data_IF_930458789358
#
_entry.id   IF_930458789358
#
_cell.length_a   1.000
_cell.length_b   1.000
_cell.length_c   1.000
_cell.angle_alpha   90.00
_cell.angle_beta   90.00
_cell.angle_gamma   90.00
#
_symmetry.space_group_name_H-M   'P 1'
#
loop_
_entity.id
_entity.type
_entity.pdbx_description
1 polymer ?
#
# COMPACT_ATOMS: atom_id res chain seq x y z
N UNK A 1 -20.77 -10.41 41.05
CA UNK A 1 -21.63 -10.02 39.61
C UNK A 1 -21.04 -9.13 39.12
N UNK A 2 -20.39 -9.04 37.64
CA UNK A 2 -19.25 -9.00 37.16
C UNK A 2 -19.03 -8.41 36.34
N UNK A 3 -17.34 -7.78 37.02
CA UNK A 3 -17.15 -6.83 35.76
C UNK A 3 -17.10 -7.28 34.40
N UNK A 4 -16.97 -8.14 34.14
CA UNK A 4 -16.78 -8.88 32.71
C UNK A 4 -18.08 -8.40 31.65
N UNK A 5 -19.22 -8.11 32.39
CA UNK A 5 -20.31 -7.76 31.94
C UNK A 5 -20.70 -6.66 31.58
N UNK A 6 -19.98 -5.60 31.61
CA UNK A 6 -20.09 -3.97 31.20
C UNK A 6 -19.06 -3.87 30.51
N UNK A 7 -18.24 -4.46 30.13
CA UNK A 7 -17.09 -4.51 28.87
C UNK A 7 -18.01 -4.69 27.51
N UNK A 8 -18.83 -5.08 27.55
CA UNK A 8 -19.88 -5.30 26.29
C UNK A 8 -20.22 -4.30 25.67
N UNK A 9 -20.62 -3.11 26.53
CA UNK A 9 -21.10 -1.79 25.78
C UNK A 9 -20.12 -1.18 24.69
N UNK A 10 -18.87 -1.37 23.72
CA UNK A 10 -18.04 -0.80 22.91
C UNK A 10 -17.10 -1.64 21.92
N UNK A 11 -16.70 -3.13 22.94
CA UNK A 11 -15.50 -3.90 22.03
C UNK A 11 -16.40 -5.32 21.93
N UNK A 12 -16.34 -5.48 20.65
CA UNK A 12 -17.12 -7.03 20.01
C UNK A 12 -15.83 -7.99 20.00
N UNK A 13 -16.30 -9.36 20.48
CA UNK A 13 -15.06 -10.42 20.07
C UNK A 13 -13.74 -10.42 20.93
N UNK A 14 -13.36 -9.90 21.77
CA UNK A 14 -12.21 -9.57 22.63
C UNK A 14 -11.86 -9.63 24.13
N UNK A 15 -13.53 -10.66 24.52
CA UNK A 15 -13.37 -10.66 25.90
C UNK A 15 -12.08 -11.12 26.58
N UNK A 16 -11.26 -12.06 25.64
CA UNK A 16 -9.93 -12.65 26.47
C UNK A 16 -8.89 -11.81 26.50
N UNK A 17 -8.70 -10.85 25.23
CA UNK A 17 -7.86 -9.61 25.45
C UNK A 17 -8.02 -8.87 26.41
N UNK A 18 -9.27 -8.37 26.60
CA UNK A 18 -9.87 -7.84 27.60
C UNK A 18 -9.48 -8.25 29.16
N UNK A 19 -9.68 -9.03 29.00
CA UNK A 19 -9.00 -10.03 30.64
C UNK A 19 -7.51 -9.82 30.95
N UNK A 20 -6.70 -10.04 29.95
CA UNK A 20 -5.49 -10.05 30.06
C UNK A 20 -4.92 -9.05 30.09
N UNK A 21 -5.29 -8.11 29.36
CA UNK A 21 -5.15 -6.44 29.49
C UNK A 21 -5.80 -5.88 31.08
N UNK A 22 -6.80 -6.22 31.87
CA UNK A 22 -7.00 -6.30 33.03
C UNK A 22 -6.30 -6.91 33.88
N UNK A 23 -5.75 -7.68 33.49
CA UNK A 23 -4.48 -8.62 34.62
C UNK A 23 -3.40 -8.39 34.51
N UNK A 24 -2.91 -7.57 33.39
CA UNK A 24 -1.70 -7.06 33.63
C UNK A 24 -1.30 -5.86 33.87
N UNK A 25 -2.48 -4.92 33.54
CA UNK A 25 -2.47 -3.26 33.79
C UNK A 25 -3.14 -2.89 35.14
N UNK A 26 -2.10 -2.53 35.87
CA UNK A 26 -3.21 -2.48 37.58
C UNK A 26 -2.11 -1.06 38.28
N UNK A 27 -3.01 -0.37 38.99
CA UNK A 27 -2.56 0.50 39.21
C UNK A 27 -1.27 0.40 40.29
N UNK A 28 -1.26 -0.76 41.01
CA UNK A 28 0.10 -1.22 42.25
C UNK A 28 1.33 -1.21 40.80
N UNK A 29 2.18 -0.86 40.99
CA UNK A 29 3.64 -0.85 40.27
C UNK A 29 4.22 -1.94 40.52
N UNK A 30 4.07 -2.91 41.54
CA UNK A 30 4.86 -4.24 41.94
C UNK A 30 4.40 -5.22 41.08
N UNK A 31 2.64 -5.66 41.01
CA UNK A 31 2.08 -6.49 40.20
C UNK A 31 2.25 -5.78 38.65
N UNK A 32 2.55 -4.57 38.05
CA UNK A 32 2.42 -4.41 36.59
C UNK A 32 3.75 -4.56 36.05
N UNK A 33 4.05 -6.06 34.88
CA UNK A 33 4.91 -6.24 34.29
C UNK A 33 5.42 -4.74 33.68
N UNK A 34 6.78 -4.52 33.67
CA UNK A 34 7.40 -3.23 33.32
C UNK A 34 7.35 -3.03 31.51
N UNK A 35 7.46 -4.08 30.66
CA UNK A 35 7.11 -4.35 29.49
C UNK A 35 6.12 -5.43 29.31
N UNK A 36 5.03 -5.08 27.69
CA UNK A 36 4.11 -5.09 27.52
C UNK A 36 4.14 -5.68 26.28
N UNK A 37 4.17 -6.67 25.39
CA UNK A 37 3.98 -6.41 24.18
C UNK A 37 2.70 -7.05 23.29
N UNK A 38 1.88 -6.23 22.90
CA UNK A 38 0.63 -6.52 21.92
C UNK A 38 0.85 -6.94 20.58
N UNK A 39 0.47 -7.95 19.84
CA UNK A 39 0.83 -8.46 18.62
C UNK A 39 -0.95 -9.03 17.91
N UNK A 40 -0.34 -8.19 16.87
CA UNK A 40 -1.36 -8.63 16.09
C UNK A 40 -1.37 -8.09 14.82
N UNK A 41 -1.98 -8.43 13.77
CA UNK A 41 -1.65 -7.78 12.16
C UNK A 41 -2.29 -6.48 12.03
N UNK A 42 -2.60 -5.44 11.12
CA UNK A 42 -3.68 -4.54 10.98
C UNK A 42 -5.13 -5.01 10.94
N UNK A 43 -5.86 -3.85 11.17
CA UNK A 43 -7.54 -4.14 11.01
C UNK A 43 -8.03 -5.19 12.41
N UNK A 44 -7.30 -5.94 13.03
CA UNK A 44 -7.43 -6.46 14.50
C UNK A 44 -7.71 -5.67 15.94
N UNK A 45 -7.87 -4.26 15.61
CA UNK A 45 -8.63 -3.12 16.83
C UNK A 45 -7.57 -3.50 18.38
N UNK A 46 -6.20 -3.17 17.93
CA UNK A 46 -5.39 -2.89 18.73
C UNK A 46 -5.38 -2.11 19.37
N UNK A 47 -5.35 -1.01 18.52
CA UNK A 47 -5.52 0.58 19.50
C UNK A 47 -6.61 0.75 19.60
N UNK A 48 -7.91 0.61 18.89
CA UNK A 48 -9.29 0.98 19.55
C UNK A 48 -9.44 0.06 20.97
N UNK A 49 -9.11 -0.93 20.77
CA UNK A 49 -9.43 -2.08 22.39
C UNK A 49 -8.34 -1.00 23.72
N UNK A 50 -7.08 -0.86 23.00
CA UNK A 50 -6.25 0.35 24.15
C UNK A 50 -7.01 1.50 24.51
N UNK A 51 -7.38 2.41 23.50
CA UNK A 51 -8.05 3.66 24.09
C UNK A 51 -8.85 3.63 24.64
N UNK A 52 -10.13 2.36 24.48
CA UNK A 52 -11.39 2.11 25.36
C UNK A 52 -11.02 1.83 26.91
N UNK A 53 -9.96 0.96 26.77
CA UNK A 53 -9.17 0.34 28.24
C UNK A 53 -8.64 1.58 29.13
N UNK A 54 -8.03 2.96 28.48
CA UNK A 54 -7.29 3.50 29.07
C UNK A 54 -8.37 4.82 29.48
N UNK A 55 -9.58 5.31 28.80
CA UNK A 55 -10.17 6.27 28.81
C UNK A 55 -11.15 5.81 29.30
N UNK A 56 -11.61 4.18 29.77
CA UNK A 56 -12.45 4.00 31.23
C UNK A 56 -11.55 3.54 32.55
N UNK A 57 -10.16 3.37 32.92
CA UNK A 57 -9.85 3.46 33.86
C UNK A 57 -8.99 4.69 34.26
N UNK A 58 -8.73 6.05 33.20
CA UNK A 58 -8.38 7.16 33.69
C UNK A 58 -6.39 7.03 33.71
N UNK A 59 -5.51 5.94 33.76
CA UNK A 59 -4.59 5.58 33.84
C UNK A 59 -3.53 6.76 33.61
N UNK A 60 -2.54 7.07 33.84
CA UNK A 60 -1.72 8.14 33.52
C UNK A 60 -1.01 7.37 32.12
N UNK A 61 -1.24 8.19 30.91
CA UNK A 61 -1.12 7.03 30.12
C UNK A 61 -0.14 8.54 29.03
N UNK A 62 0.83 8.07 28.43
CA UNK A 62 1.26 8.77 26.97
C UNK A 62 1.48 7.76 26.26
N UNK A 63 0.58 8.62 25.05
CA UNK A 63 0.58 7.93 23.53
C UNK A 63 1.55 8.67 22.62
N UNK A 64 1.99 7.26 21.81
CA UNK A 64 3.24 7.55 21.03
C UNK A 64 2.77 7.04 19.58
N UNK A 65 3.16 7.74 18.25
CA UNK A 65 2.84 7.00 17.04
C UNK A 65 3.95 7.02 16.28
N UNK A 66 5.08 5.91 16.53
CA UNK A 66 5.80 5.90 15.92
C UNK A 66 5.85 6.17 14.19
N UNK A 67 4.86 5.33 13.79
CA UNK A 67 5.12 6.40 12.26
C UNK A 67 4.67 7.59 11.90
N UNK A 68 4.63 8.69 12.91
CA UNK A 68 4.88 9.69 12.57
C UNK A 68 6.35 10.24 12.48
N UNK A 69 7.59 9.14 13.31
CA UNK A 69 8.48 9.94 13.78
C UNK A 69 8.99 8.85 13.04
N UNK A 70 9.84 9.25 11.92
CA UNK A 70 10.86 8.26 11.03
C UNK A 70 11.95 7.45 11.97
N UNK A 71 12.76 8.39 12.44
CA UNK A 71 13.94 7.32 13.26
C UNK A 71 14.00 7.54 14.66
N UNK A 72 14.77 6.81 14.96
CA UNK A 72 14.73 6.53 16.55
C UNK A 72 15.39 7.53 17.57
N UNK A 73 15.92 9.00 17.26
CA UNK A 73 16.53 9.73 17.93
C UNK A 73 14.93 10.98 18.18
N UNK A 74 14.09 11.29 16.75
CA UNK A 74 12.58 11.99 17.20
C UNK A 74 11.66 11.10 17.93
N UNK A 75 11.83 9.67 18.12
CA UNK A 75 11.21 8.27 18.99
C UNK A 75 11.53 9.15 20.75
N UNK A 76 13.02 8.87 20.84
CA UNK A 76 13.36 9.50 22.16
C UNK A 76 12.87 10.76 22.59
N UNK A 77 13.33 11.50 21.67
CA UNK A 77 13.18 13.04 22.17
C UNK A 77 11.43 12.92 22.34
N UNK A 78 10.21 12.10 21.47
CA UNK A 78 9.14 12.47 21.71
C UNK A 78 8.68 11.51 23.26
N UNK A 79 9.55 10.78 23.38
CA UNK A 79 9.09 10.18 24.89
C UNK A 79 9.14 10.96 26.26
N UNK A 80 10.16 11.91 25.84
CA UNK A 80 10.91 12.90 26.82
C UNK A 80 9.82 13.62 26.80
N UNK A 81 9.26 14.54 25.66
CA UNK A 81 8.28 15.39 25.27
C UNK A 81 6.96 15.13 25.99
N UNK A 82 6.80 13.48 25.94
CA UNK A 82 5.03 13.50 26.30
C UNK A 82 4.97 13.17 27.94
N UNK A 83 6.08 12.59 28.58
CA UNK A 83 6.11 12.20 30.21
C UNK A 83 6.55 13.58 30.63
N UNK A 84 7.09 14.69 30.11
CA UNK A 84 7.24 15.75 31.12
C UNK A 84 5.84 16.57 30.43
N UNK A 85 4.90 16.76 29.35
CA UNK A 85 3.64 17.05 29.21
C UNK A 85 2.65 16.24 30.30
N UNK A 86 2.84 15.20 30.38
CA UNK A 86 1.81 14.32 30.80
C UNK A 86 1.77 14.18 32.58
N UNK A 87 3.06 14.45 33.45
CA UNK A 87 3.64 14.82 34.42
C UNK A 87 2.96 16.55 34.63
N UNK A 88 3.09 17.37 33.92
CA UNK A 88 3.03 18.64 33.93
C UNK A 88 1.07 19.08 34.66
N UNK A 89 0.46 18.15 33.74
CA UNK A 89 -1.32 18.29 33.81
C UNK A 89 -1.37 17.58 35.09
N UNK A 90 -0.51 16.37 35.73
CA UNK A 90 -1.05 15.61 36.66
C UNK A 90 -0.60 16.31 38.40
N UNK A 91 0.27 17.34 37.94
CA UNK A 91 1.36 18.30 39.37
C UNK A 91 1.26 19.68 38.85
N UNK A 92 0.53 20.13 38.72
CA UNK A 92 0.47 21.57 37.78
C UNK A 92 1.11 22.63 39.28
N UNK A 93 0.85 22.31 40.41
CA UNK A 93 1.58 22.46 41.76
C UNK A 93 3.15 22.42 41.76
N UNK A 94 3.44 21.74 41.05
CA UNK A 94 5.54 22.04 40.91
C UNK A 94 5.55 22.93 39.67
N UNK A 95 6.27 24.09 40.03
CA UNK A 95 7.15 24.92 39.52
C UNK A 95 8.34 24.43 39.06
N UNK A 96 8.72 23.30 38.21
CA UNK A 96 9.87 22.61 37.86
C UNK A 96 10.48 23.73 36.31
N UNK A 97 12.02 23.74 36.26
CA UNK A 97 12.12 24.32 34.99
C UNK A 97 12.00 23.25 33.79
N UNK A 98 11.56 23.55 32.60
CA UNK A 98 11.24 23.15 31.33
C UNK A 98 12.58 22.52 31.06
N UNK A 99 13.05 21.12 31.68
CA UNK A 99 14.37 20.64 30.87
C UNK A 99 13.55 20.68 29.24
N UNK A 100 14.80 20.93 28.09
CA UNK A 100 14.75 21.23 26.88
C UNK A 100 14.59 19.41 26.36
N UNK A 101 13.73 19.20 25.54
CA UNK A 101 13.66 17.27 24.94
C UNK A 101 14.59 17.45 24.52
N UNK A 102 14.94 18.57 23.56
CA UNK A 102 15.78 18.40 22.18
C UNK A 102 17.35 17.93 22.60
N UNK A 103 17.62 17.90 23.52
CA UNK A 103 19.35 17.99 24.17
C UNK A 103 18.96 16.40 24.29
N UNK A 104 17.95 15.02 23.84
CA UNK A 104 18.02 13.69 24.19
C UNK A 104 18.58 13.67 22.44
N UNK A 105 19.63 13.57 22.65
CA UNK A 105 19.82 12.84 21.16
C UNK A 105 20.36 11.17 21.48
N UNK A 106 20.86 10.86 22.34
CA UNK A 106 20.94 9.39 22.58
C UNK A 106 20.16 8.78 23.38
N UNK A 107 20.39 7.70 23.81
CA UNK A 107 19.53 6.41 24.83
C UNK A 107 19.66 6.93 26.25
N UNK A 108 20.92 7.44 26.40
CA UNK A 108 21.31 7.44 27.67
C UNK A 108 21.01 8.77 28.55
N UNK A 109 21.36 10.03 27.28
CA UNK A 109 20.63 11.35 27.71
C UNK A 109 19.18 11.14 27.55
N UNK A 110 18.15 10.73 27.83
CA UNK A 110 16.75 9.96 27.71
C UNK A 110 17.06 9.58 29.50
N UNK A 111 17.66 8.18 29.65
CA UNK A 111 17.75 8.50 30.67
C UNK A 111 18.12 9.19 31.77
N UNK A 112 19.02 9.80 31.53
CA UNK A 112 19.49 10.81 32.76
C UNK A 112 18.28 12.14 32.59
N UNK A 113 17.82 12.14 31.74
CA UNK A 113 16.73 13.40 31.82
C UNK A 113 15.23 12.84 32.34
N UNK A 114 15.03 11.89 32.07
CA UNK A 114 13.82 10.76 33.03
C UNK A 114 14.50 10.87 34.56
N UNK A 115 15.59 10.50 34.75
CA UNK A 115 15.76 10.56 36.11
C UNK A 115 16.04 11.94 36.92
N UNK A 116 16.56 12.89 36.16
CA UNK A 116 15.90 14.24 36.49
C UNK A 116 14.64 14.42 36.95
N UNK A 117 13.57 14.02 35.63
CA UNK A 117 12.41 14.73 36.03
C UNK A 117 11.98 13.77 37.18
N UNK A 118 12.08 12.79 37.33
CA UNK A 118 11.36 11.70 38.41
C UNK A 118 11.83 12.27 39.65
N UNK A 119 13.40 12.29 39.69
CA UNK A 119 13.87 13.04 41.36
C UNK A 119 13.11 14.00 41.72
N UNK A 120 12.42 14.98 40.67
CA UNK A 120 12.41 16.77 41.02
C UNK A 120 10.64 15.96 41.08
N UNK A 121 10.01 15.56 40.11
CA UNK A 121 8.15 15.08 40.90
C UNK A 121 8.21 13.91 42.11
N UNK A 122 9.10 13.26 42.43
CA UNK A 122 9.11 12.72 43.34
C UNK A 122 8.98 13.68 44.80
N UNK A 123 9.63 14.46 44.57
CA UNK A 123 9.19 15.21 45.66
C UNK A 123 8.54 15.83 46.30
N UNK A 124 7.42 16.06 45.37
CA UNK A 124 6.21 16.61 45.42
C UNK A 124 5.02 15.99 45.62
N UNK A 125 5.16 14.79 45.36
CA UNK A 125 4.02 13.51 45.53
C UNK A 125 4.67 12.35 46.44
N UNK A 126 3.85 11.81 47.29
CA UNK A 126 3.59 10.42 48.31
C UNK A 126 2.95 9.44 48.18
N UNK A 127 2.23 9.01 46.40
CA UNK A 127 2.47 8.04 46.05
C UNK A 127 2.97 7.80 45.46
N UNK A 128 2.81 6.66 45.06
CA UNK A 128 3.79 5.71 43.95
C UNK A 128 2.65 5.31 42.85
N UNK A 129 2.81 6.17 41.53
CA UNK A 129 2.44 6.14 40.31
C UNK A 129 2.74 5.74 39.19
N UNK A 130 2.15 4.23 38.65
CA UNK A 130 2.98 4.11 37.26
C UNK A 130 2.06 5.18 36.20
N UNK A 131 3.24 5.31 35.02
CA UNK A 131 3.17 6.07 33.95
C UNK A 131 2.88 4.96 32.72
N UNK A 132 1.90 4.80 32.01
CA UNK A 132 2.06 3.80 30.92
C UNK A 132 2.05 4.38 29.31
N UNK A 133 3.43 4.62 29.18
CA UNK A 133 3.40 4.61 27.88
C UNK A 133 3.69 3.36 26.41
N UNK A 134 2.81 4.21 25.82
CA UNK A 134 2.16 3.38 25.09
C UNK A 134 2.61 3.62 23.40
N UNK A 135 3.22 3.10 22.90
CA UNK A 135 4.16 2.89 21.42
C UNK A 135 3.82 1.86 20.90
N UNK A 136 2.35 2.64 19.68
CA UNK A 136 1.94 2.33 19.04
C UNK A 136 1.99 2.11 17.73
N UNK A 137 2.78 0.64 16.98
CA UNK A 137 3.12 0.58 16.09
C UNK A 137 4.23 0.63 15.62
N UNK A 138 5.46 0.43 16.83
CA UNK A 138 6.82 0.27 16.81
C UNK A 138 7.50 -0.60 15.42
N UNK A 139 6.70 -1.44 15.20
CA UNK A 139 7.25 -2.15 14.01
C UNK A 139 7.38 -1.30 12.56
N UNK A 140 6.39 -0.03 12.50
CA UNK A 140 6.16 0.62 11.27
C UNK A 140 7.16 1.53 11.33
N UNK A 141 8.22 1.68 11.99
CA UNK A 141 9.50 2.56 12.54
C UNK A 141 10.01 2.50 11.04
N UNK A 142 10.81 3.21 10.15
CA UNK A 142 11.44 3.01 9.32
C UNK A 142 12.70 2.23 9.42
N UNK A 143 13.57 3.14 10.58
CA UNK A 143 14.97 3.00 10.66
C UNK A 143 15.22 2.14 11.92
N UNK A 144 14.03 0.73 12.05
CA UNK A 144 13.79 -0.31 12.90
C UNK A 144 15.09 -0.89 12.97
N UNK A 145 16.38 -0.67 13.90
CA UNK A 145 17.15 -1.57 14.29
C UNK A 145 16.70 -2.58 15.51
N UNK A 146 17.38 -3.77 15.41
CA UNK A 146 17.88 -4.73 16.11
C UNK A 146 17.72 -4.55 17.74
N UNK A 147 18.66 -3.68 17.67
CA UNK A 147 19.39 -2.99 18.80
C UNK A 147 18.49 -2.17 20.09
N UNK A 148 17.57 -1.41 18.77
CA UNK A 148 16.19 -0.22 19.53
C UNK A 148 15.91 -0.84 20.42
N UNK A 149 15.23 -1.71 20.16
CA UNK A 149 13.99 -2.21 20.86
C UNK A 149 14.39 -3.26 22.22
N UNK A 150 16.09 -4.07 22.13
CA UNK A 150 16.45 -4.15 23.57
C UNK A 150 16.90 -2.96 24.47
N UNK A 151 17.30 -1.92 23.99
CA UNK A 151 17.69 -0.64 24.39
C UNK A 151 16.76 -0.37 25.35
N UNK A 152 14.75 -0.29 24.67
CA UNK A 152 13.71 0.51 25.17
C UNK A 152 13.62 -0.59 26.04
N UNK A 153 13.20 -1.76 25.87
CA UNK A 153 13.24 -3.09 27.17
C UNK A 153 14.52 -2.98 28.25
N UNK A 154 15.57 -2.71 28.39
CA UNK A 154 16.06 -2.41 29.50
C UNK A 154 16.23 -1.08 30.00
N UNK A 155 15.64 0.02 29.27
CA UNK A 155 15.43 1.38 30.01
C UNK A 155 14.66 0.85 31.37
N UNK A 156 13.85 0.52 31.83
CA UNK A 156 13.03 0.47 33.11
C UNK A 156 13.96 -0.28 34.29
N UNK A 157 15.09 -1.01 33.61
CA UNK A 157 16.32 -1.48 34.74
C UNK A 157 17.03 -0.48 34.78
N UNK A 158 17.35 0.49 34.26
CA UNK A 158 18.51 1.22 34.51
C UNK A 158 17.92 2.95 35.05
N UNK A 159 16.77 2.89 35.23
CA UNK A 159 15.81 3.63 36.11
C UNK A 159 16.18 3.85 37.77
N UNK A 160 16.36 4.65 38.51
CA UNK A 160 15.97 4.34 39.85
C UNK A 160 15.28 3.64 40.24
N UNK A 161 15.08 2.46 41.25
CA UNK A 161 14.07 2.40 41.99
C UNK A 161 13.30 2.81 43.34
N UNK A 162 13.90 4.13 43.82
CA UNK A 162 13.76 4.77 44.35
C UNK A 162 12.70 5.76 44.20
N UNK A 163 12.63 6.04 43.32
CA UNK A 163 11.32 7.07 42.46
C UNK A 163 10.22 6.61 43.05
N UNK A 164 9.31 7.66 42.81
CA UNK A 164 7.85 6.61 43.47
C UNK A 164 7.09 6.79 41.86
N UNK A 165 8.05 7.28 40.63
CA UNK A 165 7.35 6.82 39.52
C UNK A 165 8.04 5.93 38.66
N UNK A 166 7.09 4.74 38.42
CA UNK A 166 7.50 3.72 37.56
C UNK A 166 6.84 3.63 36.28
N UNK A 167 7.80 3.88 35.20
CA UNK A 167 7.49 3.86 33.99
C UNK A 167 7.20 2.41 33.39
N UNK A 168 6.52 2.38 32.93
CA UNK A 168 5.50 1.05 31.75
C UNK A 168 5.33 1.27 30.77
N UNK A 169 6.14 0.11 30.11
CA UNK A 169 6.05 0.26 27.85
C UNK A 169 5.17 -0.89 28.10
N UNK A 170 4.06 -0.52 26.96
CA UNK A 170 3.45 -0.92 26.15
C UNK A 170 3.72 -1.01 24.50
N UNK A 171 3.78 -1.85 24.40
CA UNK A 171 4.91 -1.97 22.75
C UNK A 171 3.70 -2.65 21.80
N UNK A 172 3.02 -2.23 20.66
CA UNK A 172 2.14 -2.45 19.34
C UNK A 172 3.29 -2.73 18.64
N UNK A 173 2.81 -3.86 18.40
CA UNK A 173 3.85 -4.41 16.91
C UNK A 173 2.47 -5.44 15.80
N UNK A 174 3.36 -5.24 14.71
CA UNK A 174 2.07 -6.29 13.58
C UNK A 174 2.57 -7.35 13.43
N UNK A 175 3.84 -7.17 12.52
CA UNK A 175 4.40 -8.59 12.39
C UNK A 175 4.95 -9.53 13.36
N UNK A 176 4.84 -10.65 13.46
CA UNK A 176 5.05 -11.77 13.86
C UNK A 176 6.61 -12.49 14.45
N UNK A 177 7.34 -12.80 13.03
CA UNK A 177 8.89 -12.12 12.74
C UNK A 177 9.69 -11.11 13.18
N UNK A 178 8.86 -10.20 13.81
CA UNK A 178 9.69 -9.07 14.84
C UNK A 178 10.04 -10.13 16.30
N UNK A 179 8.59 -10.64 16.48
CA UNK A 179 8.27 -10.71 18.21
C UNK A 179 9.41 -11.63 18.63
N UNK A 180 9.30 -13.10 17.27
CA UNK A 180 10.07 -14.36 17.22
C UNK A 180 11.41 -13.83 17.41
N UNK A 181 12.58 -12.72 16.73
CA UNK A 181 13.49 -12.08 17.73
C UNK A 181 13.35 -12.13 18.46
N UNK A 182 12.87 -11.79 19.45
CA UNK A 182 12.96 -11.47 21.00
C UNK A 182 12.59 -12.61 21.91
N UNK A 183 12.07 -14.05 21.68
CA UNK A 183 11.18 -14.51 22.29
C UNK A 183 11.55 -14.75 23.47
N UNK A 184 13.52 -14.78 23.74
CA UNK A 184 14.30 -15.48 24.69
C UNK A 184 13.94 -14.34 25.74
N UNK A 185 13.62 -13.08 25.84
CA UNK A 185 13.40 -12.22 26.65
C UNK A 185 12.12 -12.01 27.52
N UNK A 186 11.09 -13.33 27.25
CA UNK A 186 10.04 -14.08 27.78
C UNK A 186 9.56 -12.78 28.92
N UNK A 187 8.99 -11.90 27.68
CA UNK A 187 8.25 -10.36 27.86
C UNK A 187 6.44 -10.72 27.79
N UNK A 188 5.51 -10.65 28.68
CA UNK A 188 4.01 -11.01 28.78
C UNK A 188 3.77 -10.32 27.28
N UNK A 189 3.41 -11.44 26.27
CA UNK A 189 2.73 -10.62 25.06
C UNK A 189 1.32 -11.22 25.08
N UNK A 190 0.20 -10.44 24.59
CA UNK A 190 -0.98 -10.38 24.12
C UNK A 190 -1.34 -10.69 22.76
N UNK A 191 -1.58 -11.85 22.12
CA UNK A 191 -2.05 -11.92 20.87
C UNK A 191 -3.31 -11.45 20.46
N UNK A 192 -3.76 -10.50 19.25
CA UNK A 192 -4.43 -10.25 18.73
C UNK A 192 -5.24 -11.05 17.47
N UNK A 193 -5.49 -12.17 17.32
CA UNK A 193 -5.81 -12.98 16.13
C UNK A 193 -6.72 -12.08 15.35
N UNK A 194 -6.53 -13.02 14.04
CA UNK A 194 -7.38 -12.05 12.63
C UNK A 194 -8.89 -12.42 13.42
N UNK A 195 -9.95 -11.60 12.66
CA UNK A 195 -11.53 -11.91 13.05
C UNK A 195 -11.96 -13.05 11.90
N UNK A 196 -12.59 -13.33 12.37
CA UNK A 196 -13.68 -14.52 11.60
C UNK A 196 -14.77 -13.87 11.08
N UNK A 197 -14.73 -14.44 9.57
CA UNK A 197 -15.67 -13.81 8.78
C UNK A 197 -16.91 -13.17 9.91
N UNK A 198 -17.33 -14.46 10.49
CA UNK A 198 -18.83 -13.40 11.20
C UNK A 198 -18.77 -12.33 12.55
N UNK A 199 -17.44 -12.68 13.32
CA UNK A 199 -17.02 -11.41 13.90
C UNK A 199 -16.79 -9.50 12.69
N UNK A 200 -16.56 -10.28 11.69
CA UNK A 200 -16.08 -9.17 10.69
C UNK A 200 -17.88 -8.56 10.50
N UNK A 201 -18.92 -9.36 10.30
CA UNK A 201 -20.04 -8.97 10.10
C UNK A 201 -20.53 -8.21 11.39
N UNK A 202 -20.41 -9.39 12.40
CA UNK A 202 -20.86 -8.25 13.52
C UNK A 202 -20.94 -7.06 13.78
N UNK A 203 -18.84 -7.04 13.93
CA UNK A 203 -18.26 -5.94 13.93
C UNK A 203 -18.70 -4.37 12.81
N UNK A 204 -18.63 -4.72 11.74
CA UNK A 204 -19.47 -4.12 10.62
C UNK A 204 -20.27 -3.49 11.25
N UNK A 205 -21.81 -4.85 10.76
CA UNK A 205 -22.78 -4.07 10.92
C UNK A 205 -23.57 -3.14 12.06
N UNK A 206 -22.49 -3.08 13.48
CA UNK A 206 -23.20 -2.31 14.45
C UNK A 206 -22.03 -1.00 14.43
N UNK A 207 -21.03 -1.23 13.85
CA UNK A 207 -20.49 0.47 13.05
C UNK A 207 -21.13 1.08 11.80
N UNK A 208 -21.39 0.38 10.97
CA UNK A 208 -21.64 1.46 9.72
C UNK A 208 -23.24 1.26 9.68
N UNK A 209 -24.21 0.79 10.23
CA UNK A 209 -25.52 0.83 10.47
C UNK A 209 -26.01 2.14 11.03
N UNK A 210 -25.52 2.92 11.52
CA UNK A 210 -25.49 4.12 11.90
C UNK A 210 -24.88 5.26 11.01
N UNK A 211 -23.73 5.22 10.61
CA UNK A 211 -23.58 6.11 9.57
C UNK A 211 -24.50 5.87 7.74
N UNK A 212 -24.46 5.11 7.53
CA UNK A 212 -24.53 4.64 7.02
C UNK A 212 -26.79 4.87 6.89
N UNK A 213 -27.22 5.03 8.04
CA UNK A 213 -28.49 5.69 8.07
C UNK A 213 -28.83 6.90 8.02
N UNK A 214 -27.50 7.52 8.68
CA UNK A 214 -28.05 9.12 8.93
C UNK A 214 -27.00 9.71 7.65
N UNK A 215 -26.44 8.94 6.46
CA UNK A 215 -26.09 9.38 5.28
C UNK A 215 -26.39 10.25 4.42
N UNK A 216 -26.10 11.84 3.82
CA UNK A 216 -27.15 12.80 3.17
C UNK A 216 -27.51 11.84 1.60
N UNK A 217 -26.81 11.36 1.03
CA UNK A 217 -27.23 10.30 -0.02
C UNK A 217 -28.17 9.98 0.53
N UNK A 218 -28.70 8.98 1.47
CA UNK A 218 -30.09 8.45 1.73
C UNK A 218 -31.15 8.95 1.98
N UNK A 219 -30.73 10.31 2.46
CA UNK A 219 -32.00 11.12 3.07
C UNK A 219 -32.33 11.74 1.95
N UNK A 220 -31.34 11.92 0.71
CA UNK A 220 -32.17 12.69 -0.53
C UNK A 220 -32.84 12.08 -1.48
N UNK A 221 -32.71 10.43 -1.42
CA UNK A 221 -33.08 9.82 -2.80
C UNK A 221 -34.47 9.37 -1.46
N UNK A 222 -34.67 9.42 -0.55
CA UNK A 222 -35.77 9.61 0.34
C UNK A 222 -36.72 10.41 0.24
N UNK A 223 -35.93 11.82 0.11
CA UNK A 223 -36.83 13.33 -0.29
C UNK A 223 -37.39 13.10 -1.44
N UNK A 224 -36.53 13.01 -2.72
CA UNK A 224 -37.03 12.54 -3.85
C UNK A 224 -37.77 11.75 -4.51
N UNK A 225 -37.97 10.53 -4.16
CA UNK A 225 -38.88 9.58 -3.97
C UNK A 225 -40.17 9.52 -3.54
N UNK A 226 -40.47 10.71 -2.99
CA UNK A 226 -41.71 11.19 -1.96
C UNK A 226 -41.96 9.65 -1.19
N UNK A 227 -40.80 9.03 -0.82
CA UNK A 227 -41.34 7.63 0.48
C UNK A 227 -41.70 8.49 1.88
N UNK A 228 -42.54 8.34 2.24
CA UNK A 228 -42.66 9.31 3.37
C UNK A 228 -43.12 7.57 4.39
N UNK A 229 -43.15 6.58 3.92
CA UNK A 229 -43.73 5.37 5.00
C UNK A 229 -42.60 4.71 5.32
N UNK A 230 -40.92 4.93 5.47
CA UNK A 230 -40.23 4.16 6.04
C UNK A 230 -39.71 4.07 7.15
N UNK A 231 -40.20 3.06 8.26
CA UNK A 231 -39.96 2.97 9.85
C UNK A 231 -38.28 2.92 9.46
N UNK A 232 -37.72 2.84 10.73
CA UNK A 232 -36.39 3.32 11.14
C UNK A 232 -36.08 2.10 11.15
N UNK A 233 -36.57 1.10 11.68
CA UNK A 233 -36.58 -0.08 11.25
C UNK A 233 -35.99 -1.15 10.21
N UNK A 234 -36.89 -0.64 8.96
CA UNK A 234 -36.47 -0.90 7.44
C UNK A 234 -35.48 -0.24 6.93
N UNK A 235 -35.23 1.07 7.15
CA UNK A 235 -33.78 1.15 7.09
C UNK A 235 -32.59 0.66 7.57
N UNK A 236 -32.71 0.36 8.78
CA UNK A 236 -31.55 -0.78 9.47
C UNK A 236 -31.65 -1.85 8.88
N UNK A 237 -33.07 -2.44 8.75
CA UNK A 237 -33.18 -3.82 7.73
C UNK A 237 -32.38 -4.03 6.15
N UNK A 238 -32.56 -2.57 5.70
CA UNK A 238 -31.63 -2.56 3.99
C UNK A 238 -30.20 -2.55 4.42
N UNK A 239 -29.27 -1.05 5.32
CA UNK A 239 -28.18 -1.19 5.26
C UNK A 239 -27.57 -2.49 6.10
N UNK A 240 -29.08 -3.23 6.81
CA UNK A 240 -28.09 -4.81 7.26
C UNK A 240 -27.60 -5.66 5.95
N UNK A 241 -29.20 -6.43 5.25
CA UNK A 241 -28.74 -6.73 4.00
C UNK A 241 -27.55 -6.52 2.96
N UNK A 242 -27.56 -4.73 2.67
CA UNK A 242 -26.14 -4.19 1.73
C UNK A 242 -24.97 -5.02 2.39
N UNK A 243 -24.83 -4.65 3.50
CA UNK A 243 -23.52 -4.87 4.45
C UNK A 243 -23.22 -6.28 4.20
N UNK A 244 -24.19 -7.48 4.69
CA UNK A 244 -24.17 -8.68 4.44
C UNK A 244 -23.82 -8.89 2.93
N UNK A 245 -24.16 -8.82 2.11
CA UNK A 245 -24.17 -8.31 0.43
C UNK A 245 -22.85 -8.60 0.24
N UNK A 246 -22.09 -6.98 0.59
CA UNK A 246 -21.23 -6.78 -0.02
C UNK A 246 -19.77 -7.73 0.51
N UNK A 247 -20.13 -7.63 1.82
CA UNK A 247 -19.17 -8.87 2.82
C UNK A 247 -19.50 -10.18 1.61
N UNK A 248 -20.06 -10.33 1.75
CA UNK A 248 -20.18 -11.80 0.53
C UNK A 248 -19.95 -11.96 -0.22
N UNK A 249 -20.16 -10.74 -1.34
CA UNK A 249 -19.61 -10.49 -2.15
C UNK A 249 -18.18 -10.40 -2.48
N UNK A 250 -17.21 -9.37 -1.47
CA UNK A 250 -16.08 -9.21 -1.94
C UNK A 250 -14.96 -9.66 -0.57
N UNK A 251 -15.58 -10.58 0.74
CA UNK A 251 -14.64 -11.23 0.91
C UNK A 251 -13.50 -12.28 1.09
N UNK A 252 -13.79 -12.89 -0.50
CA UNK A 252 -12.53 -13.74 -1.54
C UNK A 252 -11.58 -12.73 -1.42
N UNK A 253 -11.54 -11.79 -2.07
CA UNK A 253 -10.59 -10.32 -2.35
C UNK A 253 -10.20 -9.66 -1.22
N UNK A 254 -11.10 -9.29 -0.24
CA UNK A 254 -10.58 -8.60 0.93
C UNK A 254 -9.88 -9.24 1.69
N UNK A 255 -9.80 -10.33 2.14
CA UNK A 255 -10.12 -11.57 3.27
C UNK A 255 -10.58 -10.67 4.70
N UNK A 256 -10.05 -10.91 5.66
CA UNK A 256 -10.82 -10.23 7.07
C UNK A 256 -10.36 -8.71 7.40
N UNK A 257 -10.12 -8.36 6.62
CA UNK A 257 -9.37 -6.87 6.94
C UNK A 257 -10.93 -5.76 6.60
N UNK A 258 -11.19 -5.18 8.15
CA UNK A 258 -12.43 -3.96 8.54
C UNK A 258 -11.93 -2.77 7.70
N UNK A 259 -11.25 -2.04 7.48
CA UNK A 259 -10.57 -1.04 7.15
C UNK A 259 -10.89 -1.06 5.60
N UNK A 260 -10.28 -1.50 4.42
CA UNK A 260 -11.04 -2.11 3.27
C UNK A 260 -11.75 -2.56 3.13
N UNK A 261 -12.97 -3.23 3.94
CA UNK A 261 -14.47 -3.38 3.45
C UNK A 261 -15.23 -1.96 3.78
N UNK A 262 -14.68 -1.66 5.04
CA UNK A 262 -15.31 -0.10 5.57
C UNK A 262 -14.98 1.24 4.38
N UNK A 263 -13.83 1.23 3.38
CA UNK A 263 -13.56 2.25 2.79
C UNK A 263 -15.03 1.77 1.25
N UNK A 264 -14.51 -0.05 0.79
CA UNK A 264 -15.67 -0.09 -0.13
C UNK A 264 -16.70 0.32 -0.28
N UNK A 265 -17.61 -0.10 1.13
CA UNK A 265 -18.90 -0.14 1.57
C UNK A 265 -19.16 1.30 1.39
N UNK A 266 -18.75 2.55 1.69
CA UNK A 266 -18.59 3.76 1.72
C UNK A 266 -18.54 4.73 0.18
N UNK A 267 -17.91 3.81 -0.66
CA UNK A 267 -17.77 4.59 -2.03
C UNK A 267 -18.94 3.42 -2.97
N UNK A 268 -19.30 2.52 -2.78
CA UNK A 268 -20.49 1.46 -3.58
C UNK A 268 -21.42 1.97 -2.74
N UNK A 269 -21.75 2.87 -1.57
CA UNK A 269 -23.22 2.58 -0.55
C UNK A 269 -23.91 3.74 -1.80
N UNK A 270 -23.24 4.94 -2.17
CA UNK A 270 -23.77 6.04 -3.23
C UNK A 270 -24.40 5.60 -4.37
N UNK A 271 -23.64 4.63 -5.01
CA UNK A 271 -24.10 4.06 -6.12
C UNK A 271 -25.48 2.87 -5.70
N UNK A 272 -24.69 2.12 -5.03
CA UNK A 272 -26.23 1.58 -4.35
C UNK A 272 -27.52 2.25 -4.19
N UNK A 273 -27.75 3.61 -3.56
CA UNK A 273 -28.67 4.30 -2.87
C UNK A 273 -29.32 4.23 -4.25
N UNK A 274 -28.46 5.36 -5.13
CA UNK A 274 -29.14 5.51 -6.32
C UNK A 274 -30.00 4.60 -7.13
N UNK A 275 -29.65 3.14 -7.10
CA UNK A 275 -30.84 2.32 -7.51
C UNK A 275 -32.50 2.00 -6.55
N UNK A 276 -32.22 2.92 -5.66
CA UNK A 276 -33.40 2.72 -4.59
C UNK A 276 -34.93 3.16 -5.18
N UNK A 277 -35.92 2.46 -5.40
CA UNK A 277 -36.87 2.66 -5.97
C UNK A 277 -38.16 2.24 -5.17
N UNK A 278 -39.47 2.71 -5.17
CA UNK A 278 -40.63 2.57 -3.66
C UNK A 278 -40.63 1.08 -3.46
N UNK A 279 -40.60 0.16 -5.26
CA UNK A 279 -41.13 -1.25 -4.89
C UNK A 279 -39.98 -1.93 -4.82
N UNK A 280 -38.52 -1.26 -4.54
CA UNK A 280 -37.15 -2.49 -4.70
C UNK A 280 -37.16 -2.05 -3.42
N UNK A 281 -37.32 -1.22 -2.33
CA UNK A 281 -37.55 -0.76 -0.94
C UNK A 281 -37.78 -2.18 -0.22
N UNK A 282 -39.03 -2.42 -0.75
CA UNK A 282 -39.44 -3.88 0.43
C UNK A 282 -38.94 -5.17 -0.55
N UNK A 283 -38.30 -4.83 -1.62
CA UNK A 283 -37.92 -6.41 -1.96
C UNK A 283 -36.36 -6.60 -2.13
N UNK A 284 -35.73 -6.82 -1.57
CA UNK A 284 -34.24 -7.07 -1.17
C UNK A 284 -33.86 -7.52 -2.26
N UNK A 285 -34.00 -8.55 -2.89
CA UNK A 285 -33.59 -9.01 -4.20
C UNK A 285 -34.17 -8.72 -5.17
N UNK A 286 -34.99 -7.66 -5.55
CA UNK A 286 -35.24 -7.30 -6.99
C UNK A 286 -33.97 -6.04 -6.45
N UNK A 287 -33.48 -5.11 -5.52
CA UNK A 287 -32.83 -4.32 -5.41
C UNK A 287 -31.10 -4.88 -5.64
N UNK A 288 -31.14 -6.01 -5.38
CA UNK A 288 -30.21 -6.81 -5.80
C UNK A 288 -29.51 -7.11 -7.07
N UNK A 289 -30.66 -7.63 -7.82
CA UNK A 289 -30.52 -7.30 -9.23
C UNK A 289 -30.39 -6.14 -9.76
N UNK A 290 -30.76 -4.98 -9.61
CA UNK A 290 -30.37 -3.95 -10.59
C UNK A 290 -29.39 -3.11 -9.94
N UNK A 291 -28.62 -3.72 -8.67
CA UNK A 291 -27.26 -3.13 -8.37
C UNK A 291 -26.45 -4.45 -8.58
N UNK A 292 -26.67 -5.26 -9.11
CA UNK A 292 -25.80 -5.95 -10.13
C UNK A 292 -24.25 -5.78 -9.58
N UNK A 293 -24.30 -4.90 -11.22
CA UNK A 293 -23.18 -4.88 -11.50
C UNK A 293 -22.25 -4.24 -10.54
N UNK A 294 -22.47 -3.41 -9.26
CA UNK A 294 -21.74 -3.10 -8.30
C UNK A 294 -20.96 -4.01 -7.74
N UNK A 295 -21.71 -5.70 -7.46
CA UNK A 295 -21.27 -6.43 -6.41
C UNK A 295 -20.44 -7.07 -7.82
N UNK A 296 -19.83 -7.07 -9.10
CA UNK A 296 -18.98 -8.12 -9.89
C UNK A 296 -17.87 -6.75 -10.26
N UNK A 297 -17.69 -5.94 -9.96
CA UNK A 297 -16.75 -5.38 -10.40
C UNK A 297 -16.11 -4.45 -9.09
N UNK A 298 -14.59 -4.34 -8.89
CA UNK A 298 -14.28 -3.57 -7.52
C UNK A 298 -14.38 -2.50 -7.79
N UNK A 299 -14.10 -1.77 -8.92
CA UNK A 299 -14.21 -0.12 -9.03
C UNK A 299 -13.06 0.10 -8.12
N UNK A 300 -11.84 -0.07 -7.63
CA UNK A 300 -10.56 0.56 -6.75
C UNK A 300 -10.23 0.73 -7.58
N UNK A 301 -10.11 0.88 -9.17
CA UNK A 301 -9.21 1.90 -10.35
C UNK A 301 -9.78 3.57 -9.96
N UNK A 302 -9.40 4.50 -9.55
CA UNK A 302 -9.59 5.74 -9.69
C UNK A 302 -9.74 6.19 -11.14
N UNK A 303 -9.21 5.47 -11.93
CA UNK A 303 -9.28 5.46 -13.82
C UNK A 303 -11.29 5.25 -14.23
N UNK A 304 -12.18 4.66 -13.41
CA UNK A 304 -13.24 4.19 -14.07
C UNK A 304 -14.16 4.96 -14.45
N UNK A 305 -14.05 6.07 -13.16
CA UNK A 305 -14.63 7.36 -13.18
C UNK A 305 -14.93 8.30 -14.07
N UNK A 306 -13.36 8.53 -14.62
CA UNK A 306 -13.10 9.23 -15.97
C UNK A 306 -13.38 8.54 -17.32
N UNK A 307 -13.81 7.36 -17.34
CA UNK A 307 -14.09 6.45 -18.58
C UNK A 307 -16.00 6.06 -18.83
N UNK A 308 -16.62 6.68 -17.72
CA UNK A 308 -17.81 6.98 -18.11
C UNK A 308 -18.61 8.07 -18.54
N UNK A 309 -18.00 9.02 -18.15
CA UNK A 309 -17.81 10.35 -18.83
C UNK A 309 -17.39 10.64 -20.05
N UNK A 310 -16.67 9.40 -20.74
CA UNK A 310 -15.72 9.58 -21.99
C UNK A 310 -16.96 8.78 -22.67
N UNK A 311 -17.93 8.27 -22.81
CA UNK A 311 -18.68 7.09 -23.50
C UNK A 311 -19.49 7.73 -24.33
N UNK A 312 -19.88 9.29 -24.40
CA UNK A 312 -21.04 10.18 -24.62
C UNK A 312 -20.78 10.83 -25.98
N UNK A 313 -19.10 11.57 -25.77
CA UNK A 313 -18.53 12.06 -27.24
C UNK A 313 -17.17 11.59 -27.32
N UNK A 314 -17.08 11.34 -28.58
CA UNK A 314 -15.84 11.23 -29.66
C UNK A 314 -15.32 9.70 -29.70
N UNK A 315 -15.39 9.45 -31.81
CA UNK A 315 -14.81 8.83 -32.44
C UNK A 315 -13.64 8.23 -31.99
N UNK A 316 -13.71 6.58 -32.46
CA UNK A 316 -12.40 5.95 -32.23
C UNK A 316 -11.12 6.28 -32.23
N UNK A 317 -10.19 6.74 -31.22
CA UNK A 317 -8.96 6.88 -30.84
C UNK A 317 -8.80 5.85 -30.09
N UNK A 318 -8.42 4.87 -30.37
CA UNK A 318 -8.01 3.88 -29.05
C UNK A 318 -7.17 4.86 -28.07
N UNK A 319 -7.64 4.66 -26.75
CA UNK A 319 -7.03 5.62 -25.66
C UNK A 319 -5.49 4.53 -25.44
N UNK A 320 -4.80 5.55 -25.81
CA UNK A 320 -2.73 5.09 -25.86
C UNK A 320 -2.89 5.65 -24.46
N UNK A 321 -2.33 4.59 -23.38
CA UNK A 321 -1.74 4.44 -21.69
C UNK A 321 -0.85 5.53 -22.28
N UNK A 322 -0.29 5.64 -23.22
CA UNK A 322 0.72 6.65 -23.31
C UNK A 322 0.44 7.37 -24.62
N UNK A 323 0.47 8.68 -24.28
CA UNK A 323 1.24 9.84 -25.75
C UNK A 323 1.92 9.85 -26.06
N UNK A 324 2.69 9.10 -26.16
CA UNK A 324 4.14 8.97 -26.81
C UNK A 324 4.99 9.27 -28.54
N UNK A 325 5.64 9.98 -28.36
CA UNK A 325 5.97 10.02 -30.75
C UNK A 325 6.27 8.98 -31.25
N UNK A 326 5.76 8.87 -32.12
CA UNK A 326 5.59 7.39 -32.90
C UNK A 326 7.15 6.96 -33.15
N UNK A 327 8.41 7.99 -32.90
CA UNK A 327 9.84 7.20 -32.71
C UNK A 327 9.89 6.94 -31.40
N UNK A 328 9.57 7.50 -29.99
CA UNK A 328 9.13 6.76 -28.94
C UNK A 328 8.34 5.35 -28.59
N UNK A 329 7.61 5.21 -29.67
CA UNK A 329 6.79 4.18 -29.57
C UNK A 329 7.41 2.59 -30.37
N UNK A 330 7.83 2.87 -31.63
CA UNK A 330 8.67 1.99 -32.29
C UNK A 330 10.10 1.41 -31.37
N UNK A 331 10.36 2.77 -30.55
CA UNK A 331 11.80 2.28 -29.81
C UNK A 331 11.32 1.46 -28.49
N UNK A 332 10.47 1.69 -28.03
CA UNK A 332 9.95 1.05 -27.04
C UNK A 332 9.70 -0.65 -27.27
N UNK A 333 9.07 -0.51 -28.25
CA UNK A 333 8.52 -2.02 -29.05
C UNK A 333 10.16 -2.86 -29.49
N UNK A 334 10.88 -1.89 -30.20
CA UNK A 334 12.09 -2.33 -29.66
C UNK A 334 13.21 -2.71 -28.99
N UNK A 335 12.73 -1.97 -27.67
CA UNK A 335 13.57 -2.29 -26.53
C UNK A 335 12.99 -3.90 -26.11
N UNK A 336 11.45 -4.01 -26.07
CA UNK A 336 10.49 -4.79 -25.72
C UNK A 336 11.46 -6.33 -26.44
N UNK A 337 11.40 -6.22 -27.85
CA UNK A 337 12.29 -7.67 -28.59
C UNK A 337 13.49 -7.57 -27.68
N UNK A 338 14.08 -6.53 -27.51
CA UNK A 338 15.70 -6.49 -27.47
C UNK A 338 15.70 -7.21 -25.87
N UNK A 339 14.52 -7.22 -25.09
CA UNK A 339 14.68 -7.52 -23.71
C UNK A 339 13.81 -9.28 -24.02
N UNK A 340 12.97 -9.29 -24.64
CA UNK A 340 12.57 -10.55 -24.38
C UNK A 340 12.87 -11.94 -25.86
N UNK A 341 13.44 -11.39 -27.03
CA UNK A 341 13.90 -12.07 -28.10
C UNK A 341 15.39 -12.26 -27.44
N UNK A 342 15.75 -13.43 -28.04
CA UNK A 342 17.26 -14.00 -27.67
C UNK A 342 18.51 -13.24 -28.87
N UNK A 343 19.40 -12.73 -28.77
CA UNK A 343 20.06 -12.01 -30.07
C UNK A 343 20.76 -12.83 -30.38
N UNK A 344 20.81 -14.44 -30.86
CA UNK A 344 21.21 -15.51 -31.76
C UNK A 344 19.85 -15.29 -32.68
N UNK A 345 18.93 -15.05 -32.45
CA UNK A 345 17.64 -15.56 -33.39
C UNK A 345 16.74 -14.01 -34.31
N UNK A 346 17.91 -12.57 -33.84
CA UNK A 346 17.54 -11.59 -34.50
C UNK A 346 18.08 -11.50 -36.11
N UNK A 347 19.23 -12.62 -36.65
CA UNK A 347 19.13 -12.17 -38.01
C UNK A 347 17.95 -13.38 -38.91
N UNK A 348 17.16 -13.96 -38.02
CA UNK A 348 16.27 -14.72 -38.72
C UNK A 348 15.10 -13.86 -38.50
N UNK A 349 14.90 -13.10 -37.57
CA UNK A 349 13.90 -12.36 -37.04
C UNK A 349 13.56 -10.95 -37.58
N UNK A 350 14.24 -10.34 -38.52
CA UNK A 350 14.58 -8.85 -38.90
C UNK A 350 15.07 -8.77 -40.11
N UNK A 351 16.00 -9.44 -40.79
CA UNK A 351 16.94 -9.85 -41.67
C UNK A 351 15.89 -9.87 -43.02
N UNK A 352 15.78 -8.61 -43.63
CA UNK A 352 15.20 -8.45 -45.02
C UNK A 352 15.51 -7.58 -45.98
N UNK A 353 17.07 -8.11 -46.72
CA UNK A 353 17.84 -7.72 -47.51
C UNK A 353 18.63 -8.93 -48.05
N UNK A 354 18.35 -8.96 -49.47
CA UNK A 354 19.20 -9.74 -50.46
C UNK A 354 20.68 -10.08 -50.10
N UNK A 355 21.08 -10.72 -50.07
CA UNK A 355 22.60 -11.47 -49.79
C UNK A 355 23.03 -10.84 -51.91
N UNK A 356 24.23 -10.05 -52.01
CA UNK A 356 24.97 -9.57 -52.96
C UNK A 356 25.65 -10.42 -53.38
N UNK A 357 26.13 -11.03 -52.29
CA UNK A 357 27.60 -11.65 -52.38
C UNK A 357 26.65 -13.28 -51.49
N UNK A 358 27.70 -14.15 -51.82
CA UNK A 358 27.80 -15.82 -51.28
C UNK A 358 27.18 -15.79 -49.65
N UNK A 359 26.06 -16.07 -49.00
CA UNK A 359 26.34 -16.24 -47.30
C UNK A 359 24.96 -16.74 -47.07
N UNK A 360 24.77 -17.41 -45.77
CA UNK A 360 23.68 -18.23 -45.36
C UNK A 360 23.45 -17.28 -44.83
N UNK A 361 22.17 -17.34 -44.62
CA UNK A 361 20.66 -16.84 -44.03
C UNK A 361 20.98 -17.50 -42.13
N UNK A 362 20.89 -16.77 -41.21
CA UNK A 362 20.37 -17.62 -40.07
C UNK A 362 19.41 -18.77 -39.90
N UNK A 363 20.07 -19.53 -39.23
CA UNK A 363 18.69 -20.10 -39.24
C UNK A 363 17.85 -20.31 -37.83
N UNK A 364 16.61 -19.82 -38.08
CA UNK A 364 15.66 -20.03 -36.85
C UNK A 364 15.27 -20.28 -35.98
N UNK A 365 14.85 -20.66 -34.93
CA UNK A 365 14.25 -21.61 -33.69
C UNK A 365 14.29 -23.24 -33.94
N UNK A 366 14.90 -23.73 -33.80
CA UNK A 366 15.17 -25.47 -34.39
C UNK A 366 13.44 -25.88 -33.47
N UNK A 367 13.50 -25.68 -32.36
CA UNK A 367 12.56 -26.05 -31.07
C UNK A 367 12.13 -24.87 -30.32
N UNK A 368 10.98 -24.53 -30.30
CA UNK A 368 9.98 -23.73 -28.96
C UNK A 368 10.75 -23.91 -28.07
N UNK A 369 9.98 -22.95 -27.09
CA UNK A 369 10.49 -22.84 -25.93
C UNK A 369 9.18 -23.65 -24.84
N UNK A 370 9.86 -24.32 -23.99
CA UNK A 370 8.62 -24.36 -22.82
C UNK A 370 8.13 -23.82 -21.62
N UNK A 371 8.49 -22.86 -21.83
CA UNK A 371 8.18 -21.57 -20.98
C UNK A 371 8.16 -20.42 -21.69
N UNK A 372 7.10 -19.35 -21.95
CA UNK A 372 7.32 -17.93 -22.63
C UNK A 372 7.71 -16.94 -21.68
N UNK A 373 8.75 -16.71 -22.36
CA UNK A 373 9.66 -15.64 -22.01
C UNK A 373 9.01 -14.57 -21.39
N UNK A 374 7.90 -14.20 -22.06
CA UNK A 374 6.78 -12.73 -21.13
C UNK A 374 6.69 -12.84 -19.69
N UNK A 375 7.12 -13.99 -19.24
CA UNK A 375 6.55 -14.60 -17.80
C UNK A 375 8.01 -14.29 -16.93
N UNK A 376 9.13 -14.05 -17.91
CA UNK A 376 10.46 -14.15 -17.19
C UNK A 376 10.59 -12.71 -16.98
N UNK A 377 11.94 -12.51 -15.58
CA UNK A 377 12.49 -10.88 -15.87
C UNK A 377 12.78 -10.03 -16.92
N UNK A 378 13.39 -9.21 -17.33
CA UNK A 378 13.56 -8.51 -19.15
C UNK A 378 14.94 -8.85 -19.45
N UNK A 379 15.01 -9.80 -20.36
CA UNK A 379 16.66 -9.54 -20.37
C UNK A 379 17.59 -8.13 -20.62
N UNK A 380 18.94 -8.45 -20.12
CA UNK A 380 19.96 -7.04 -20.75
C UNK A 380 20.03 -6.93 -22.32
N UNK A 381 20.34 -6.12 -22.73
CA UNK A 381 20.52 -6.10 -24.42
C UNK A 381 21.82 -4.65 -24.12
N UNK A 382 22.34 -4.74 -25.21
CA UNK A 382 23.06 -3.72 -25.38
C UNK A 382 22.32 -2.40 -26.81
N UNK A 383 22.81 -1.20 -26.11
CA UNK A 383 22.49 0.17 -26.90
C UNK A 383 22.44 -0.48 -28.56
N UNK A 384 23.11 -1.23 -29.27
CA UNK A 384 23.58 -1.25 -30.58
C UNK A 384 22.48 -1.94 -31.10
N UNK A 385 22.08 -3.38 -30.27
CA UNK A 385 20.98 -4.43 -30.80
C UNK A 385 19.83 -3.48 -30.67
N UNK A 386 19.12 -2.23 -30.02
CA UNK A 386 18.25 -1.74 -29.54
C UNK A 386 18.41 -1.21 -31.04
N UNK A 387 19.08 -0.11 -31.20
CA UNK A 387 19.04 -0.01 -32.63
C UNK A 387 18.96 -0.11 -33.64
N UNK A 388 20.12 -1.66 -34.05
CA UNK A 388 19.75 -2.06 -35.09
C UNK A 388 18.00 -3.03 -35.26
N UNK A 389 17.19 -3.10 -34.08
CA UNK A 389 16.20 -3.80 -33.99
C UNK A 389 15.05 -2.01 -34.83
N UNK A 390 15.40 -1.67 -34.01
CA UNK A 390 14.76 0.04 -34.30
C UNK A 390 14.45 0.25 -35.61
N UNK A 391 16.28 -0.07 -36.17
CA UNK A 391 15.72 0.48 -38.16
C UNK A 391 15.52 -0.87 -38.70
N UNK A 392 15.62 -1.90 -38.13
CA UNK A 392 14.49 -3.20 -39.34
C UNK A 392 12.88 -3.31 -38.63
N UNK A 393 12.07 -2.62 -38.27
CA UNK A 393 10.29 -2.34 -37.55
C UNK A 393 10.61 -1.05 -38.17
N UNK A 394 11.38 0.34 -37.70
CA UNK A 394 10.47 1.68 -37.94
C UNK A 394 10.49 1.51 -39.52
N UNK A 395 9.05 2.49 -40.15
CA UNK A 395 8.78 2.17 -41.30
C UNK A 395 9.33 3.10 -42.26
N UNK A 396 10.08 2.69 -43.34
CA UNK A 396 10.25 3.84 -44.06
C UNK A 396 9.01 4.12 -45.03
N UNK A 397 9.44 5.60 -44.93
CA UNK A 397 8.10 6.33 -45.64
C UNK A 397 8.02 6.44 -47.14
N UNK A 398 8.87 5.55 -48.15
CA UNK A 398 9.41 5.57 -49.40
C UNK A 398 8.21 4.58 -50.13
N UNK A 399 7.54 4.07 -49.72
CA UNK A 399 6.44 3.47 -50.89
C UNK A 399 5.83 4.15 -52.11
N UNK A 400 5.82 4.79 -52.52
CA UNK A 400 4.70 5.90 -53.52
C UNK A 400 6.34 6.54 -54.65
N UNK A 401 7.94 5.86 -54.41
CA UNK A 401 8.66 6.44 -55.02
C UNK A 401 9.02 4.94 -56.71
N UNK A 402 8.80 5.68 -57.27
CA UNK A 402 9.05 4.97 -58.75
C UNK A 402 10.09 4.16 -59.22
N UNK A 403 10.40 3.17 -58.85
CA UNK A 403 12.03 2.33 -59.23
C UNK A 403 12.53 2.96 -60.01
N UNK A 404 13.74 3.51 -59.75
CA UNK A 404 14.89 3.87 -61.28
C UNK A 404 15.07 5.17 -61.19
N UNK A 405 14.30 6.27 -60.58
CA UNK A 405 15.02 7.83 -60.86
C UNK A 405 15.92 7.82 -59.86
N UNK A 406 16.93 9.27 -60.21
CA UNK A 406 17.88 9.37 -59.25
C UNK A 406 17.57 9.55 -58.20
N UNK A 407 16.42 10.05 -57.44
CA UNK A 407 15.65 10.14 -55.99
C UNK A 407 15.74 8.75 -55.34
N UNK A 408 15.63 7.52 -55.85
CA UNK A 408 15.91 6.75 -55.21
C UNK A 408 17.35 6.28 -54.85
N UNK A 409 18.44 6.67 -55.27
CA UNK A 409 19.38 6.39 -54.54
C UNK A 409 19.75 7.35 -53.01
N UNK A 410 19.19 8.39 -53.14
CA UNK A 410 18.68 8.83 -52.10
C UNK A 410 18.46 8.64 -51.01
N UNK A 411 17.01 8.32 -51.04
CA UNK A 411 16.00 8.14 -50.34
C UNK A 411 15.84 6.56 -49.75
N UNK A 412 16.60 5.52 -50.38
CA UNK A 412 16.50 4.30 -49.95
C UNK A 412 17.11 3.91 -48.76
N UNK A 413 17.84 4.97 -47.80
CA UNK A 413 18.04 4.48 -46.77
C UNK A 413 17.40 4.77 -45.16
N UNK A 414 17.49 2.90 -45.22
CA UNK A 414 17.08 3.04 -43.53
C UNK A 414 17.18 3.95 -42.46
N UNK A 415 16.00 4.98 -41.46
CA UNK A 415 16.06 6.22 -40.83
C UNK A 415 17.41 5.47 -40.11
N UNK A 416 18.59 6.77 -40.02
CA UNK A 416 19.54 6.91 -39.36
C UNK A 416 19.43 6.75 -37.99
N UNK A 417 20.08 6.86 -37.05
CA UNK A 417 19.91 6.95 -35.67
C UNK A 417 20.21 8.37 -35.20
N UNK A 418 19.35 9.75 -35.61
CA UNK A 418 19.45 10.85 -35.49
C UNK A 418 19.32 11.14 -34.22
N UNK A 419 19.65 12.65 -34.39
CA UNK A 419 19.32 13.15 -32.47
C UNK A 419 18.50 13.07 -32.13
N UNK A 420 17.17 13.17 -32.80
CA UNK A 420 15.71 13.30 -31.94
C UNK A 420 15.50 11.18 -31.17
N UNK A 421 15.93 10.28 -32.06
CA UNK A 421 16.10 9.23 -31.71
C UNK A 421 17.05 9.38 -30.25
N UNK A 422 18.55 9.79 -30.36
CA UNK A 422 18.88 9.76 -29.00
C UNK A 422 18.41 10.05 -27.62
N UNK A 423 17.31 11.53 -28.37
CA UNK A 423 16.61 12.54 -27.35
C UNK A 423 15.52 11.63 -26.64
N UNK A 424 14.50 11.26 -27.82
CA UNK A 424 13.69 10.22 -27.34
C UNK A 424 14.11 9.08 -26.53
N UNK A 425 15.39 8.54 -26.62
CA UNK A 425 15.89 7.58 -25.80
C UNK A 425 16.27 7.78 -24.29
N UNK A 426 16.65 8.90 -24.68
CA UNK A 426 17.19 9.69 -23.16
C UNK A 426 15.61 10.05 -22.23
N UNK A 427 14.62 10.43 -22.44
CA UNK A 427 13.17 10.78 -22.40
C UNK A 427 12.42 9.57 -21.72
N UNK A 428 12.70 7.93 -22.46
CA UNK A 428 12.19 6.67 -21.94
C UNK A 428 12.99 6.24 -20.67
N UNK A 429 14.06 6.75 -20.82
CA UNK A 429 15.15 6.45 -19.57
C UNK A 429 14.37 7.33 -18.70
N UNK A 430 14.09 8.45 -18.35
CA UNK A 430 13.97 9.28 -17.91
C UNK A 430 12.47 8.87 -17.30
N UNK A 431 11.72 8.81 -17.88
CA UNK A 431 10.16 7.98 -17.61
C UNK A 431 10.29 6.78 -16.83
N UNK A 432 11.39 5.78 -17.06
CA UNK A 432 11.77 4.91 -15.94
C UNK A 432 11.10 3.66 -16.93
N UNK A 433 10.65 4.02 -18.24
CA UNK A 433 10.26 2.90 -19.21
C UNK A 433 11.10 2.02 -19.85
N UNK A 434 12.66 2.67 -20.08
CA UNK A 434 13.86 1.89 -19.87
C UNK A 434 14.60 1.86 -18.97
N UNK A 435 15.03 1.08 -18.58
CA UNK A 435 16.19 1.17 -17.28
C UNK A 435 17.57 0.66 -17.49
N UNK A 436 18.42 1.03 -16.96
CA UNK A 436 19.42 0.21 -16.36
C UNK A 436 19.79 -0.50 -15.68
N UNK A 437 21.11 -1.18 -15.80
CA UNK A 437 21.59 -2.37 -14.49
C UNK A 437 21.96 -1.98 -13.98
N UNK A 438 22.67 -0.31 -13.72
CA UNK A 438 23.15 0.55 -12.56
C UNK A 438 22.18 1.17 -12.62
N UNK A 439 21.65 2.34 -11.27
CA UNK A 439 20.51 3.07 -11.23
C UNK A 439 21.26 4.52 -10.85
N UNK A 440 22.35 4.76 -10.08
CA UNK A 440 23.02 5.63 -9.79
C UNK A 440 24.83 5.81 -10.65
N UNK A 441 24.73 7.28 -10.68
CA UNK A 441 25.79 8.05 -11.71
C UNK A 441 26.26 7.07 -12.79
N UNK A 442 25.46 7.07 -13.46
CA UNK A 442 25.78 6.20 -14.92
C UNK A 442 26.21 6.84 -16.10
N UNK A 443 27.24 6.08 -16.41
CA UNK A 443 27.81 7.08 -17.90
C UNK A 443 27.08 6.30 -19.35
N UNK A 444 26.15 6.81 -19.63
CA UNK A 444 25.84 6.50 -21.00
C UNK A 444 27.05 5.92 -21.57
N UNK A 445 27.47 6.62 -22.14
CA UNK A 445 28.88 6.58 -22.93
C UNK A 445 29.81 5.17 -23.18
N UNK A 446 29.47 4.31 -22.03
CA UNK A 446 30.13 3.59 -21.26
C UNK A 446 29.96 2.22 -22.05
N UNK A 447 30.86 1.14 -22.41
CA UNK A 447 30.42 0.06 -23.67
C UNK A 447 30.24 -0.83 -22.65
N UNK A 448 30.29 -0.84 -21.40
CA UNK A 448 29.63 -1.88 -20.62
C UNK A 448 27.94 -1.34 -19.92
N UNK A 449 27.57 -0.55 -20.47
CA UNK A 449 26.39 -0.74 -20.33
C UNK A 449 25.39 -0.73 -20.32
N UNK A 450 23.96 -1.90 -20.41
CA UNK A 450 23.48 -2.84 -20.87
C UNK A 450 21.97 -2.28 -20.38
N UNK A 451 20.95 -2.26 -21.26
CA UNK A 451 19.79 -1.85 -21.28
C UNK A 451 18.49 -2.63 -21.01
N UNK A 452 17.81 -2.33 -20.24
CA UNK A 452 16.32 -3.73 -19.99
C UNK A 452 14.99 -2.71 -20.44
N UNK A 453 14.18 -3.18 -20.60
CA UNK A 453 12.83 -3.03 -20.68
C UNK A 453 11.94 -2.82 -19.47
N UNK A 454 11.50 -1.77 -19.02
CA UNK A 454 10.66 -2.16 -17.62
C UNK A 454 9.16 -1.59 -17.77
N UNK A 455 8.42 -2.89 -18.64
CA UNK A 455 7.10 -1.97 -19.17
C UNK A 455 6.66 -3.62 -19.41
N UNK A 456 5.21 -3.62 -19.00
CA UNK A 456 4.43 -5.01 -19.36
C UNK A 456 3.69 -5.34 -20.83
N UNK A 457 3.22 -6.80 -20.96
CA UNK A 457 2.72 -7.30 -21.78
C UNK A 457 1.43 -6.12 -22.64
N UNK A 458 0.80 -5.94 -21.53
CA UNK A 458 -0.41 -5.03 -22.15
C UNK A 458 -0.32 -3.52 -22.00
N UNK A 459 0.42 -3.14 -21.68
CA UNK A 459 1.20 -1.41 -22.35
C UNK A 459 1.68 -1.68 -23.59
N UNK A 460 2.63 -2.76 -23.85
CA UNK A 460 3.57 -2.60 -24.93
C UNK A 460 1.99 -3.09 -26.19
N UNK A 461 1.17 -3.71 -26.00
CA UNK A 461 0.38 -4.05 -27.09
C UNK A 461 -0.39 -3.35 -27.39
N UNK A 462 -1.11 -2.56 -26.40
CA UNK A 462 -1.98 -1.20 -26.86
C UNK A 462 -0.97 -0.44 -27.50
N UNK A 463 0.30 0.10 -27.24
CA UNK A 463 1.10 1.15 -28.08
C UNK A 463 1.74 0.51 -29.35
N UNK A 464 1.46 -1.26 -29.37
CA UNK A 464 1.45 -1.66 -30.91
C UNK A 464 0.39 -1.45 -31.80
N UNK A 465 -0.70 -1.85 -31.50
CA UNK A 465 -1.88 -1.61 -31.77
C UNK A 465 -2.20 0.24 -32.01
N UNK A 466 -1.75 1.37 -31.34
CA UNK A 466 -2.23 1.86 -31.63
C UNK A 466 -1.22 2.64 -32.91
N UNK A 467 0.50 1.98 -33.18
CA UNK A 467 0.71 2.49 -34.05
C UNK A 467 0.42 1.29 -35.30
N UNK A 468 -0.40 0.71 -35.32
CA UNK A 468 -0.67 -0.43 -36.50
C UNK A 468 0.09 -1.61 -36.44
N UNK A 469 0.88 -2.11 -35.29
CA UNK A 469 2.35 -2.96 -35.57
C UNK A 469 1.78 -4.14 -34.79
N UNK A 470 1.74 -5.30 -35.47
CA UNK A 470 1.67 -6.80 -34.96
C UNK A 470 2.54 -6.97 -34.18
N UNK A 471 2.89 -7.00 -33.04
CA UNK A 471 4.05 -7.57 -32.22
C UNK A 471 3.55 -9.15 -32.15
N UNK A 472 2.24 -9.42 -31.94
CA UNK A 472 1.98 -10.87 -31.74
C UNK A 472 2.55 -11.57 -32.17
N UNK A 473 3.49 -11.66 -33.77
CA UNK A 473 3.59 -12.18 -34.41
C UNK A 473 4.91 -12.81 -34.21
N UNK A 474 6.17 -12.12 -33.75
CA UNK A 474 7.01 -12.26 -33.52
C UNK A 474 7.09 -13.11 -32.05
N UNK A 475 6.14 -13.35 -31.31
CA UNK A 475 6.12 -13.80 -30.19
C UNK A 475 5.22 -15.45 -30.45
N UNK A 476 4.80 -15.54 -31.30
CA UNK A 476 3.43 -17.04 -31.72
C UNK A 476 4.44 -17.91 -32.00
N UNK A 477 5.70 -17.78 -32.49
CA UNK A 477 6.84 -18.77 -32.60
C UNK A 477 7.59 -18.72 -31.97
N UNK A 478 7.63 -18.85 -30.85
CA UNK A 478 8.72 -18.65 -29.57
C UNK A 478 8.29 -19.94 -28.64
N UNK A 479 6.97 -20.10 -28.37
CA UNK A 479 6.39 -20.60 -27.13
C UNK A 479 4.55 -21.37 -27.98
N UNK A 480 4.66 -22.65 -27.52
CA UNK A 480 3.23 -23.51 -28.02
C UNK A 480 1.78 -23.03 -27.79
#
# INVERSE_FOLDING_TARGET
MSETEEWSSGVFHRDYQISALSSFIQNDPDLTPPNLIIQGASSTGKTFVLEKFFNRFEYINGWLRPIELVSWKPLLQAVARTIQQKLRILLPKADIEEFDYLEVEGPHQLQKFLEKIFMEYSKHTDKVNNIFLIIDGLDSLQDLDASIFLKMLALHELLPPQSKFYLKIIYTVKESSFLERYATNLIPTIIFSRYTLKQVSDILEKIKIKELVNSDCYLNVLKGNAITNISESQSNNLALNFIRLIIQAFQPYTGNDISVLSEMMDSKWEEYVSYITKENIFSPINLYRSSIKIFLHTNESLTDELEEEKKDEFTSTIATSYELSTISKYLLISAYFGSYLHFRYDGSNFSRKSHLRTGRNAYGRRKKMDVNPRYLNPSLFTLERLLAIFQSIYPTENNSIENGTLETLRWRRPTSANIEVFQNLAELHTLKLISTTSNKNIDFLAHKLKWKVNVTWETIKDISDSVGFEIGEYFSNIHD
#
